data_IF_603673733070
#
_entry.id   IF_603673733070
#
_cell.length_a   1.000
_cell.length_b   1.000
_cell.length_c   1.000
_cell.angle_alpha   90.00
_cell.angle_beta   90.00
_cell.angle_gamma   90.00
#
_symmetry.space_group_name_H-M   'P 1'
#
loop_
_entity.id
_entity.type
_entity.pdbx_description
1 polymer ?
#
# COMPACT_ATOMS: atom_id res chain seq x y z
N UNK A 1 -31.42 11.18 8.52
CA UNK A 1 -30.18 10.78 9.09
C UNK A 1 -29.33 9.43 8.36
N UNK A 2 -28.46 9.56 7.34
CA UNK A 2 -27.33 8.09 6.35
C UNK A 2 -27.59 7.06 7.70
N UNK A 3 -27.80 5.93 7.37
CA UNK A 3 -26.80 5.02 8.45
C UNK A 3 -25.22 4.67 8.22
N UNK A 4 -25.43 4.24 9.51
CA UNK A 4 -23.54 3.96 9.63
C UNK A 4 -23.13 3.25 8.02
N UNK A 5 -24.09 2.30 8.28
CA UNK A 5 -23.74 1.11 6.61
C UNK A 5 -23.91 1.72 5.71
N UNK A 6 -24.68 2.74 5.38
CA UNK A 6 -25.18 3.52 3.99
C UNK A 6 -23.72 4.69 3.95
N UNK A 7 -23.21 4.92 5.18
CA UNK A 7 -21.62 5.90 5.05
C UNK A 7 -20.45 5.24 4.79
N UNK A 8 -20.60 4.28 5.20
CA UNK A 8 -19.60 3.01 4.98
C UNK A 8 -19.60 2.89 3.74
N UNK A 9 -20.66 2.61 2.77
CA UNK A 9 -20.72 1.89 1.60
C UNK A 9 -19.89 3.16 0.45
N UNK A 10 -20.57 4.31 1.12
CA UNK A 10 -20.29 5.48 0.46
C UNK A 10 -18.45 5.70 0.66
N UNK A 11 -17.74 5.66 1.45
CA UNK A 11 -16.61 5.96 1.83
C UNK A 11 -15.84 5.10 1.20
N UNK A 12 -16.43 3.39 1.16
CA UNK A 12 -15.15 2.30 0.54
C UNK A 12 -15.61 2.66 -0.96
N UNK A 13 -16.84 2.94 -1.64
CA UNK A 13 -16.66 3.18 -3.10
C UNK A 13 -15.88 4.43 -3.82
N UNK A 14 -15.82 5.81 -2.89
CA UNK A 14 -15.11 7.13 -3.41
C UNK A 14 -13.64 6.36 -2.99
N UNK A 15 -13.15 5.36 -1.65
CA UNK A 15 -12.10 5.07 -1.92
C UNK A 15 -11.61 3.85 -2.75
N UNK A 16 -12.06 2.90 -3.47
CA UNK A 16 -12.49 2.67 -4.61
C UNK A 16 -11.63 2.98 -5.43
N UNK A 17 -12.52 3.99 -6.03
CA UNK A 17 -12.39 5.11 -7.28
C UNK A 17 -10.85 6.04 -6.92
N UNK A 18 -10.62 6.72 -5.95
CA UNK A 18 -9.27 7.18 -5.76
C UNK A 18 -7.85 5.74 -5.66
N UNK A 19 -8.29 4.50 -5.28
CA UNK A 19 -7.42 3.67 -5.26
C UNK A 19 -7.14 3.13 -7.28
N UNK A 20 -8.55 3.14 -8.01
CA UNK A 20 -7.82 2.48 -9.28
C UNK A 20 -7.83 3.82 -10.70
N UNK A 21 -8.57 5.04 -9.80
CA UNK A 21 -8.22 5.97 -11.34
C UNK A 21 -7.45 7.34 -11.04
N UNK A 22 -7.25 7.56 -9.96
CA UNK A 22 -6.43 8.56 -9.42
C UNK A 22 -5.07 8.52 -8.71
N UNK A 23 -4.35 9.38 -8.83
CA UNK A 23 -3.21 9.17 -7.86
C UNK A 23 -2.95 10.14 -7.11
N UNK A 24 -3.68 9.64 -6.04
CA UNK A 24 -3.91 10.42 -5.03
C UNK A 24 -2.44 10.21 -3.85
N UNK A 25 -1.93 11.19 -2.70
CA UNK A 25 -1.16 10.55 -1.82
C UNK A 25 -1.77 9.46 -1.22
N UNK A 26 -0.93 8.71 -0.79
CA UNK A 26 -0.97 7.69 0.56
C UNK A 26 -1.48 8.16 1.70
N UNK A 27 -1.32 9.52 2.02
CA UNK A 27 -1.63 9.91 3.09
C UNK A 27 -3.47 9.62 2.94
N UNK A 28 -4.21 10.44 2.29
CA UNK A 28 -5.40 10.34 1.95
C UNK A 28 -6.22 9.31 1.93
N UNK A 29 -5.39 8.22 1.18
CA UNK A 29 -6.24 6.75 1.26
C UNK A 29 -6.20 5.98 2.17
N UNK A 30 -5.19 6.59 3.34
CA UNK A 30 -4.75 5.81 4.48
C UNK A 30 -5.88 6.37 5.33
N UNK A 31 -6.46 7.92 5.42
CA UNK A 31 -7.14 8.72 6.25
C UNK A 31 -8.56 8.03 5.78
N UNK A 32 -8.87 7.90 4.69
CA UNK A 32 -10.47 7.42 4.11
C UNK A 32 -10.17 5.85 4.44
N UNK A 33 -9.28 4.64 4.68
CA UNK A 33 -9.48 3.21 4.90
C UNK A 33 -9.25 3.41 6.36
N UNK A 34 -8.63 4.25 7.37
CA UNK A 34 -9.14 4.41 8.81
C UNK A 34 -10.89 5.04 9.17
N UNK A 35 -10.86 5.54 8.50
CA UNK A 35 -12.49 5.84 8.56
C UNK A 35 -13.39 4.78 8.21
N UNK A 36 -13.17 3.99 7.05
CA UNK A 36 -14.00 2.89 7.02
C UNK A 36 -13.56 2.03 7.81
N UNK A 37 -12.64 1.45 8.35
CA UNK A 37 -12.29 0.36 9.13
C UNK A 37 -12.99 1.12 10.39
N UNK A 38 -13.03 2.07 11.18
CA UNK A 38 -13.88 3.01 12.24
C UNK A 38 -15.48 2.62 11.98
N UNK A 39 -16.27 3.01 10.85
CA UNK A 39 -16.76 2.46 10.41
C UNK A 39 -17.78 1.15 10.63
N UNK A 40 -17.00 0.27 9.90
CA UNK A 40 -17.16 -1.35 9.96
C UNK A 40 -16.99 -1.68 11.47
N UNK A 41 -16.48 -1.26 12.40
CA UNK A 41 -15.92 -1.63 13.75
C UNK A 41 -14.96 -2.71 13.67
N UNK A 42 -14.03 -2.28 12.65
CA UNK A 42 -13.14 -3.71 12.58
C UNK A 42 -11.95 -2.99 13.31
N UNK A 43 -11.33 -3.50 14.28
CA UNK A 43 -10.35 -3.33 15.28
C UNK A 43 -9.52 -3.92 14.51
N UNK A 44 -9.06 -4.84 14.10
CA UNK A 44 -7.91 -5.43 13.25
C UNK A 44 -7.50 -4.46 12.18
N UNK A 45 -8.57 -4.21 11.78
CA UNK A 45 -8.16 -3.67 10.63
C UNK A 45 -7.90 -1.58 10.47
N UNK A 46 -8.28 -1.49 11.81
CA UNK A 46 -7.64 0.20 12.09
C UNK A 46 -6.55 -0.39 13.22
N UNK A 47 -6.05 -1.21 13.79
CA UNK A 47 -4.63 -1.13 14.25
C UNK A 47 -3.61 -1.50 13.21
N UNK A 48 -3.97 -2.07 12.34
CA UNK A 48 -3.27 -2.30 11.17
C UNK A 48 -3.10 -1.10 9.91
N UNK A 49 -3.95 -0.25 9.72
CA UNK A 49 -3.92 0.83 9.31
C UNK A 49 -3.32 1.98 10.11
N UNK A 50 -3.30 1.88 10.89
CA UNK A 50 -2.52 2.93 11.86
C UNK A 50 -0.75 2.44 12.12
N UNK A 51 -0.49 1.21 11.98
CA UNK A 51 0.62 0.51 11.71
C UNK A 51 1.17 0.85 10.27
N UNK A 52 0.13 0.85 9.24
CA UNK A 52 0.67 1.42 8.52
C UNK A 52 1.03 3.19 7.55
N UNK A 53 0.35 3.81 8.56
CA UNK A 53 0.87 5.15 8.55
C UNK A 53 1.24 5.65 9.49
N UNK A 54 1.99 5.37 10.62
CA UNK A 54 3.34 5.56 11.90
C UNK A 54 3.88 4.99 11.23
N UNK A 55 4.14 3.66 10.65
CA UNK A 55 5.55 2.35 10.87
C UNK A 55 5.50 1.88 11.98
N UNK A 56 6.16 0.90 11.62
CA UNK A 56 5.78 -0.64 12.46
C UNK A 56 7.18 -0.22 13.73
N UNK A 57 7.08 -0.59 14.74
CA UNK A 57 8.35 -0.43 15.82
C UNK A 57 9.60 -0.78 15.37
N UNK A 58 10.74 -0.74 15.64
CA UNK A 58 12.47 -1.17 15.28
C UNK A 58 12.22 -1.95 15.93
N UNK A 59 11.78 -2.60 16.72
CA UNK A 59 11.95 -3.88 17.58
C UNK A 59 10.42 -4.69 17.57
N UNK A 60 9.99 -4.54 16.45
CA UNK A 60 8.68 -5.17 16.06
C UNK A 60 8.89 -6.72 16.15
N UNK A 61 8.17 -7.70 17.45
CA UNK A 61 7.58 -8.84 17.35
C UNK A 61 6.31 -9.10 16.46
N UNK A 62 6.29 -9.84 15.01
CA UNK A 62 5.37 -9.99 14.24
C UNK A 62 4.25 -10.80 15.12
N UNK A 63 4.95 -11.77 16.01
CA UNK A 63 3.80 -12.58 16.90
C UNK A 63 3.17 -11.72 17.62
N UNK A 64 3.53 -10.58 17.82
CA UNK A 64 2.56 -9.54 18.57
C UNK A 64 1.50 -8.92 18.23
N UNK A 65 1.16 -8.87 16.72
CA UNK A 65 0.34 -8.38 16.02
C UNK A 65 -1.34 -9.02 16.36
N UNK A 66 -1.20 -10.02 17.05
CA UNK A 66 -2.27 -10.97 17.00
C UNK A 66 -3.47 -11.27 15.44
N UNK A 67 -4.51 -10.71 15.67
CA UNK A 67 -5.24 -11.06 15.00
C UNK A 67 -5.28 -9.95 13.73
N UNK A 68 -4.41 -9.11 13.86
CA UNK A 68 -4.01 -8.11 12.65
C UNK A 68 -2.79 -8.45 11.52
N UNK A 69 -2.34 -9.52 12.12
CA UNK A 69 -0.77 -9.99 11.40
C UNK A 69 -1.46 -10.37 10.29
N UNK A 70 -2.42 -11.12 9.96
CA UNK A 70 -3.20 -11.33 8.38
C UNK A 70 -3.16 -10.26 7.24
N UNK A 71 -3.29 -9.19 7.58
CA UNK A 71 -3.09 -7.76 7.27
C UNK A 71 -1.97 -7.64 6.22
N UNK A 72 -0.58 -7.62 7.89
CA UNK A 72 0.45 -7.39 7.69
C UNK A 72 1.16 -8.58 6.55
N UNK A 73 0.54 -9.75 6.73
CA UNK A 73 1.36 -10.81 5.67
C UNK A 73 1.04 -10.32 4.90
N UNK A 74 -0.10 -10.09 4.65
CA UNK A 74 -0.78 -9.66 2.81
C UNK A 74 -0.34 -8.86 2.22
N UNK A 75 0.13 -7.69 2.74
CA UNK A 75 0.99 -6.33 2.49
C UNK A 75 2.93 -6.89 2.06
N UNK A 76 2.96 -7.92 2.30
CA UNK A 76 4.63 -8.14 2.19
C UNK A 76 5.40 -7.73 3.26
N UNK A 77 4.86 -7.07 4.69
CA UNK A 77 5.72 -6.86 5.70
C UNK A 77 6.26 -7.67 5.94
N UNK A 78 6.52 -9.01 6.06
CA UNK A 78 7.50 -10.26 6.63
C UNK A 78 7.69 -10.39 4.74
N UNK A 79 9.21 -10.85 4.60
CA UNK A 79 10.07 -11.24 3.70
C UNK A 79 9.81 -12.87 4.36
N UNK A 80 10.18 -13.57 3.42
CA UNK A 80 10.06 -15.28 3.69
C UNK A 80 11.99 -15.91 4.24
N UNK A 81 12.33 -14.54 4.63
CA UNK A 81 13.74 -14.58 5.29
C UNK A 81 13.45 -13.92 6.60
N UNK A 82 12.30 -13.70 6.94
CA UNK A 82 11.95 -13.13 8.39
C UNK A 82 12.59 -11.18 8.64
N UNK A 83 12.45 -11.21 7.25
CA UNK A 83 13.19 -9.45 7.44
C UNK A 83 11.56 -8.94 7.26
N UNK A 84 11.75 -7.70 7.86
CA UNK A 84 10.55 -6.92 8.71
C UNK A 84 10.97 -5.32 7.65
N UNK A 85 9.77 -5.37 6.78
CA UNK A 85 9.85 -3.76 6.88
C UNK A 85 8.88 -2.57 7.37
N UNK A 86 9.57 -1.71 8.48
CA UNK A 86 9.18 -0.97 9.25
C UNK A 86 8.50 0.35 8.52
N UNK A 87 9.20 0.95 7.60
CA UNK A 87 8.81 1.99 7.12
C UNK A 87 7.15 2.60 7.26
N UNK A 88 7.26 3.37 7.27
CA UNK A 88 5.29 3.92 6.98
C UNK A 88 5.22 3.77 5.42
N UNK A 89 3.80 4.01 5.08
CA UNK A 89 3.48 3.77 3.92
C UNK A 89 3.94 5.13 3.13
N UNK A 90 3.68 6.01 4.01
CA UNK A 90 4.27 7.67 2.98
C UNK A 90 5.61 7.80 3.16
N UNK A 91 6.21 7.23 3.96
CA UNK A 91 7.70 7.30 4.13
C UNK A 91 8.26 6.16 2.82
N UNK A 92 7.26 5.21 2.57
CA UNK A 92 7.85 4.98 1.08
C UNK A 92 7.92 5.28 0.06
N UNK A 93 6.27 5.83 0.27
CA UNK A 93 6.01 6.97 -1.26
C UNK A 93 7.07 7.61 -1.36
N UNK A 94 7.64 8.79 -0.10
CA UNK A 94 8.81 9.64 -0.34
C UNK A 94 10.34 8.97 -0.61
N UNK A 95 10.40 7.56 -0.67
CA UNK A 95 11.54 6.84 -1.07
C UNK A 95 11.38 6.98 -2.29
N UNK A 96 10.15 6.39 -3.02
CA UNK A 96 9.98 5.98 -4.50
C UNK A 96 10.55 7.54 -4.91
N UNK A 97 9.91 8.67 -4.54
CA UNK A 97 9.73 9.69 -5.11
C UNK A 97 11.66 9.88 -5.16
N UNK A 98 12.08 10.00 -3.99
CA UNK A 98 13.77 9.92 -4.21
C UNK A 98 14.64 9.32 -4.56
N UNK A 99 14.00 8.00 -4.85
CA UNK A 99 15.33 6.57 -5.46
C UNK A 99 14.95 7.47 -7.35
N UNK A 100 13.74 7.97 -7.86
CA UNK A 100 13.26 8.25 -9.06
C UNK A 100 14.26 8.99 -9.45
N UNK A 101 13.97 10.58 -8.43
CA UNK A 101 15.10 11.19 -8.70
C UNK A 101 16.39 11.39 -8.71
N UNK A 102 17.07 10.40 -8.25
CA UNK A 102 18.42 9.99 -7.91
C UNK A 102 18.80 9.24 -9.17
N UNK A 103 17.87 8.52 -9.54
CA UNK A 103 17.87 7.44 -10.98
C UNK A 103 18.04 8.48 -12.16
N UNK A 104 17.20 9.45 -12.47
CA UNK A 104 17.16 10.61 -13.60
C UNK A 104 18.45 11.30 -13.50
N UNK A 105 18.84 11.46 -12.28
CA UNK A 105 20.14 12.59 -12.00
C UNK A 105 21.44 11.57 -12.75
N UNK A 106 21.22 10.15 -12.32
CA UNK A 106 22.30 9.68 -13.00
C UNK A 106 22.59 9.03 -14.74
N UNK A 107 21.10 8.66 -15.16
CA UNK A 107 20.70 8.58 -16.10
C UNK A 107 21.41 9.97 -17.35
N UNK A 108 21.40 11.41 -15.99
CA UNK A 108 21.44 12.62 -17.17
C UNK A 108 23.18 13.11 -16.94
N UNK A 109 23.82 12.29 -16.25
CA UNK A 109 25.30 12.58 -15.97
C UNK A 109 26.22 11.65 -17.26
N UNK A 110 26.39 11.68 -17.76
CA UNK A 110 27.30 11.86 -19.24
C UNK A 110 28.25 10.47 -18.58
N UNK A 111 28.65 9.12 -19.30
CA UNK A 111 28.93 8.14 -18.90
C UNK A 111 31.01 8.65 -19.23
N UNK A 112 31.73 8.45 -18.65
CA UNK A 112 33.11 8.86 -18.67
C UNK A 112 33.42 8.54 -19.77
N UNK A 113 33.91 9.32 -20.47
CA UNK A 113 34.57 8.79 -22.20
C UNK A 113 35.83 8.00 -22.60
N UNK A 114 36.24 7.32 -22.39
CA UNK A 114 37.53 6.09 -22.70
C UNK A 114 38.76 7.03 -23.67
N UNK A 115 38.17 8.23 -23.72
CA UNK A 115 39.38 8.50 -24.55
C UNK A 115 40.90 9.10 -23.74
N UNK A 116 41.06 8.21 -22.75
CA UNK A 116 41.81 7.79 -21.70
C UNK A 116 43.92 7.35 -22.70
N UNK A 117 44.65 8.48 -22.61
CA UNK A 117 45.71 8.28 -23.62
C UNK A 117 46.76 7.63 -22.94
N UNK A 118 46.57 7.22 -21.79
CA UNK A 118 48.03 7.04 -21.17
C UNK A 118 47.36 5.45 -19.93
N UNK A 119 47.63 4.28 -19.90
CA UNK A 119 47.45 3.32 -19.31
C UNK A 119 46.93 3.47 -17.91
N UNK A 120 47.88 4.29 -16.91
CA UNK A 120 47.06 4.94 -15.57
C UNK A 120 46.04 5.46 -15.36
N UNK A 121 45.47 6.08 -16.56
CA UNK A 121 43.96 6.93 -17.04
C UNK A 121 43.39 6.48 -17.52
N UNK A 122 43.42 5.23 -18.29
CA UNK A 122 42.66 3.79 -18.97
C UNK A 122 42.06 3.16 -17.92
N UNK A 123 42.60 2.93 -16.70
CA UNK A 123 42.63 2.28 -15.50
C UNK A 123 41.72 2.78 -14.25
N UNK A 124 41.86 3.77 -14.03
CA UNK A 124 41.00 4.85 -13.43
C UNK A 124 39.72 5.14 -13.99
N UNK A 125 39.33 5.36 -15.09
CA UNK A 125 38.72 5.84 -15.88
C UNK A 125 37.70 4.06 -15.82
N UNK A 126 38.33 3.24 -15.79
CA UNK A 126 37.42 1.47 -15.80
C UNK A 126 36.98 1.92 -14.64
N UNK A 127 37.56 1.99 -13.59
CA UNK A 127 37.51 1.65 -12.27
C UNK A 127 35.96 2.45 -11.71
N UNK A 128 36.10 3.70 -12.11
CA UNK A 128 34.93 4.66 -12.23
C UNK A 128 33.75 4.30 -12.88
N UNK A 129 34.02 4.19 -13.83
CA UNK A 129 32.67 3.06 -14.94
C UNK A 129 32.34 2.17 -13.97
N UNK A 130 32.98 0.94 -13.17
CA UNK A 130 32.77 0.31 -12.42
C UNK A 130 31.86 0.23 -11.67
N UNK A 131 32.70 1.17 -10.82
CA UNK A 131 32.11 1.76 -9.43
C UNK A 131 30.62 2.77 -9.53
N UNK A 132 30.51 3.41 -11.17
CA UNK A 132 28.90 3.80 -11.64
C UNK A 132 28.13 2.82 -11.95
N UNK A 133 28.36 2.58 -12.92
CA UNK A 133 27.36 0.85 -12.59
C UNK A 133 27.06 0.17 -11.32
N UNK A 134 27.98 -0.23 -11.20
CA UNK A 134 27.50 -0.85 -9.89
C UNK A 134 26.56 0.10 -8.63
N UNK A 135 26.84 1.26 -8.36
CA UNK A 135 26.57 2.09 -7.75
C UNK A 135 24.77 2.48 -8.24
N UNK A 136 24.41 2.15 -10.17
CA UNK A 136 23.54 2.45 -10.69
C UNK A 136 22.72 1.14 -10.40
N UNK A 137 23.18 -0.07 -10.38
CA UNK A 137 22.23 -1.46 -10.08
C UNK A 137 22.09 -1.55 -9.23
N UNK A 138 22.99 -1.27 -7.75
CA UNK A 138 22.13 -0.78 -6.25
C UNK A 138 20.88 -0.46 -6.31
N UNK A 139 20.44 1.22 -6.90
CA UNK A 139 19.85 1.99 -6.94
C UNK A 139 18.49 1.52 -7.53
N UNK A 140 18.96 0.97 -8.46
CA UNK A 140 17.69 -0.10 -9.41
C UNK A 140 17.18 -1.25 -8.39
N UNK A 141 17.52 -1.79 -7.83
CA UNK A 141 17.52 -3.16 -7.12
C UNK A 141 16.67 -2.19 -6.08
N UNK A 142 17.32 -1.52 -5.54
CA UNK A 142 16.44 -0.54 -4.39
C UNK A 142 15.24 -0.12 -4.45
N UNK A 143 15.27 0.35 -5.68
CA UNK A 143 13.98 1.58 -6.15
C UNK A 143 12.83 0.02 -6.07
N UNK A 144 13.44 -1.16 -7.06
CA UNK A 144 12.24 -2.11 -7.40
C UNK A 144 11.83 -2.62 -6.25
N UNK A 145 12.63 -2.73 -5.08
CA UNK A 145 12.68 -3.43 -3.96
C UNK A 145 11.19 -2.69 -2.85
N UNK A 146 11.49 -1.34 -3.08
CA UNK A 146 10.28 -0.04 -2.51
C UNK A 146 9.36 -0.45 -3.39
N UNK A 147 9.04 0.22 -4.66
CA UNK A 147 7.72 -0.32 -5.40
C UNK A 147 7.40 -1.45 -5.53
N UNK A 148 8.06 -2.69 -5.26
CA UNK A 148 7.28 -3.75 -4.88
C UNK A 148 6.62 -4.09 -3.86
N UNK A 149 7.14 -3.45 -2.75
CA UNK A 149 6.21 -3.33 -1.67
C UNK A 149 5.21 -2.38 -1.25
N UNK A 150 5.33 -1.61 -2.08
CA UNK A 150 4.19 0.10 -2.05
C UNK A 150 3.15 -0.46 -2.89
N UNK A 151 3.26 -1.39 -3.89
CA UNK A 151 2.85 -1.89 -4.63
C UNK A 151 1.54 -2.67 -3.73
N UNK A 152 2.07 -3.52 -3.44
CA UNK A 152 1.71 -4.53 -2.61
C UNK A 152 0.58 -4.04 -1.34
N UNK A 153 1.26 -3.20 -0.78
CA UNK A 153 0.36 -2.48 0.38
C UNK A 153 -0.77 -1.83 -0.20
N UNK A 154 -0.78 -1.18 -1.25
CA UNK A 154 -1.74 -0.05 -1.86
C UNK A 154 -3.35 -1.77 -2.33
N UNK A 155 -2.60 -2.69 -2.51
CA UNK A 155 -3.40 -3.94 -2.97
C UNK A 155 -4.07 -4.45 -2.03
N UNK A 156 -3.48 -4.58 -0.71
CA UNK A 156 -4.18 -4.95 0.42
C UNK A 156 -4.63 -4.29 0.43
N UNK A 157 -5.12 -2.85 0.85
CA UNK A 157 -5.50 -1.51 1.09
C UNK A 157 -6.95 -2.09 0.01
N UNK A 158 -6.91 -2.16 -1.14
CA UNK A 158 -7.75 -1.99 -2.33
C UNK A 158 -8.77 -3.23 -1.97
N UNK A 159 -8.18 -4.81 -1.46
CA UNK A 159 -8.72 -6.20 -1.07
C UNK A 159 -9.46 -5.57 0.27
N UNK A 160 -9.36 -5.19 1.16
CA UNK A 160 -9.70 -5.01 2.02
C UNK A 160 -10.68 -3.93 2.10
N UNK A 161 -10.75 -2.74 0.86
CA UNK A 161 -11.97 -2.50 0.89
C UNK A 161 -13.05 -2.77 -0.14
N UNK A 162 -12.57 -3.55 -0.85
CA UNK A 162 -13.42 -4.20 -1.70
C UNK A 162 -14.31 -5.56 -0.82
N UNK A 163 -13.80 -6.40 0.00
CA UNK A 163 -14.21 -7.12 0.75
C UNK A 163 -15.02 -6.54 1.45
N UNK A 164 -15.10 -4.96 1.68
CA UNK A 164 -15.96 -4.24 2.73
C UNK A 164 -17.25 -3.80 2.13
N UNK A 165 -16.86 -3.72 1.13
CA UNK A 165 -17.84 -2.93 -0.01
C UNK A 165 -18.90 -3.92 -0.30
N UNK A 166 -18.58 -5.45 -0.67
CA UNK A 166 -19.04 -6.35 -1.07
C UNK A 166 -19.68 -7.15 -0.14
N UNK A 167 -19.06 -7.04 1.27
CA UNK A 167 -20.11 -7.41 2.52
C UNK A 167 -20.97 -6.48 3.16
N UNK A 168 -20.58 -5.27 2.77
CA UNK A 168 -21.89 -4.24 3.09
C UNK A 168 -22.93 -4.52 2.15
N UNK A 169 -22.70 -4.65 0.98
CA UNK A 169 -23.78 -4.86 0.03
C UNK A 169 -24.62 -5.77 -0.04
N UNK A 170 -24.01 -7.06 0.64
CA UNK A 170 -24.63 -8.43 0.93
C UNK A 170 -25.88 -8.31 1.51
N UNK A 171 -25.44 -7.76 2.92
CA UNK A 171 -26.10 -7.21 3.89
C UNK A 171 -27.18 -6.44 3.68
N UNK A 172 -27.61 -5.43 2.90
CA UNK A 172 -28.21 -4.54 2.61
C UNK A 172 -29.49 -5.71 1.95
N UNK A 173 -29.30 -6.45 0.77
CA UNK A 173 -30.05 -7.47 -0.07
C UNK A 173 -30.57 -8.31 0.86
N UNK A 174 -29.67 -8.48 1.59
CA UNK A 174 -30.28 -9.72 2.89
C UNK A 174 -31.69 -9.20 3.80
N UNK A 175 -31.46 -8.00 4.19
CA UNK A 175 -32.10 -7.06 4.98
C UNK A 175 -33.33 -6.76 4.00
N UNK A 176 -33.36 -6.14 2.88
CA UNK A 176 -34.26 -5.95 1.93
C UNK A 176 -35.12 -7.20 1.54
N UNK A 177 -34.69 -8.52 0.95
CA UNK A 177 -35.00 -9.71 1.27
C UNK A 177 -36.27 -10.27 2.38
N UNK A 178 -36.00 -9.66 3.41
CA UNK A 178 -36.47 -10.30 4.52
C UNK A 178 -37.52 -9.38 4.75
N UNK A 179 -37.58 -7.78 4.23
CA UNK A 179 -38.63 -6.65 4.70
C UNK A 179 -39.55 -7.54 3.82
N UNK A 180 -39.63 -7.63 2.62
CA UNK A 180 -40.19 -7.76 1.33
C UNK A 180 -40.83 -8.96 1.70
N UNK A 181 -40.58 -10.18 2.23
CA UNK A 181 -41.05 -11.17 3.00
C UNK A 181 -42.38 -10.76 4.03
N UNK A 182 -41.67 -10.38 4.59
CA UNK A 182 -42.92 -9.87 5.75
C UNK A 182 -44.05 -9.12 5.48
N UNK A 183 -43.51 -8.11 4.25
CA UNK A 183 -44.61 -7.17 4.08
C UNK A 183 -45.66 -8.61 3.20
N UNK A 184 -45.26 -9.11 2.24
CA UNK A 184 -45.63 -10.09 1.66
C UNK A 184 -46.71 -11.44 2.12
N UNK A 185 -46.37 -11.36 3.47
CA UNK A 185 -46.90 -12.11 4.58
C UNK A 185 -48.19 -11.35 5.17
N UNK A 186 -47.89 -9.80 5.21
CA UNK A 186 -49.19 -9.08 5.74
C UNK A 186 -50.33 -8.55 5.01
N UNK A 187 -49.90 -9.08 3.58
CA UNK A 187 -50.70 -8.50 2.57
C UNK A 187 -51.91 -10.02 2.37
N UNK A 188 -51.69 -10.88 3.29
CA UNK A 188 -52.49 -12.46 2.82
C UNK A 188 -53.60 -12.43 4.24
N UNK A 189 -53.38 -11.44 5.10
CA UNK A 189 -54.26 -11.67 6.49
C UNK A 189 -54.85 -11.35 6.71
N UNK A 190 -55.34 -10.10 5.44
CA UNK A 190 -56.43 -9.00 5.12
C UNK A 190 -57.01 -9.19 4.03
#
# INVERSE_FOLDING_TARGET
MTSRVEEAKSVARSLLDDLEFANYAVGSILMKARRLARLMRDSDAQVWLELEASGYPDKFDFTSLGTCRRYAQSSLRVEADGKYWTASLPEMEAYLESDEAILDSIRATPNPSPTAKDHVEKTATQALMTTHLNVQAGQRKRHAQNKKLYTSLRSAIHSYVTDTFMGTSNYELFINSRQSQKNAFRHRDS
#
